data_IF_091034812409
#
_entry.id   IF_091034812409
#
_cell.length_a   1.000
_cell.length_b   1.000
_cell.length_c   1.000
_cell.angle_alpha   90.00
_cell.angle_beta   90.00
_cell.angle_gamma   90.00
#
_symmetry.space_group_name_H-M   'P 1'
#
loop_
_entity.id
_entity.type
_entity.pdbx_description
1 polymer ?
#
# COMPACT_ATOMS: atom_id res chain seq x y z
N UNK A 1 -61.81 -16.41 -56.14
CA UNK A 1 -60.94 -16.50 -55.68
C UNK A 1 -59.72 -15.30 -56.75
N UNK A 2 -59.95 -15.51 -58.14
CA UNK A 2 -59.01 -15.10 -59.16
C UNK A 2 -59.07 -13.66 -59.09
N UNK A 3 -60.65 -12.97 -58.35
CA UNK A 3 -60.77 -11.31 -58.63
C UNK A 3 -59.97 -10.69 -57.88
N UNK A 4 -59.34 -11.59 -56.72
CA UNK A 4 -58.88 -10.53 -55.47
C UNK A 4 -57.17 -10.84 -56.19
N UNK A 5 -57.11 -11.53 -56.85
CA UNK A 5 -55.60 -11.87 -57.68
C UNK A 5 -55.56 -11.18 -58.20
N UNK A 6 -56.11 -10.47 -58.86
CA UNK A 6 -56.36 -9.90 -60.48
C UNK A 6 -56.13 -7.87 -59.84
N UNK A 7 -56.46 -8.50 -59.18
CA UNK A 7 -57.04 -6.60 -58.38
C UNK A 7 -55.64 -6.26 -56.94
N UNK A 8 -55.06 -7.70 -56.94
CA UNK A 8 -53.47 -7.08 -56.07
C UNK A 8 -52.34 -7.34 -57.73
N UNK A 9 -52.66 -7.68 -58.58
CA UNK A 9 -51.56 -7.37 -59.48
C UNK A 9 -51.84 -6.00 -60.44
N UNK A 10 -52.96 -6.09 -60.37
CA UNK A 10 -53.24 -4.46 -60.89
C UNK A 10 -52.77 -3.63 -60.05
N UNK A 11 -52.61 -3.24 -58.17
CA UNK A 11 -51.84 -2.66 -57.73
C UNK A 11 -50.75 -2.76 -57.44
N UNK A 12 -50.48 -3.36 -57.78
CA UNK A 12 -48.28 -4.24 -57.62
C UNK A 12 -47.73 -3.61 -59.14
N UNK A 13 -48.74 -2.88 -60.26
CA UNK A 13 -48.66 -2.67 -61.33
C UNK A 13 -48.59 -0.83 -61.60
N UNK A 14 -49.54 -0.64 -60.70
CA UNK A 14 -49.51 0.88 -60.58
C UNK A 14 -48.10 2.18 -59.97
N UNK A 15 -47.59 2.31 -61.09
CA UNK A 15 -46.09 3.26 -60.57
C UNK A 15 -46.38 4.03 -59.79
N UNK A 16 -47.16 4.63 -59.28
CA UNK A 16 -46.90 5.58 -58.03
C UNK A 16 -47.21 4.45 -56.91
N UNK A 17 -47.73 3.35 -56.34
CA UNK A 17 -47.76 2.05 -55.53
C UNK A 17 -46.20 1.37 -55.24
N UNK A 18 -45.39 1.38 -56.93
CA UNK A 18 -43.83 0.75 -56.58
C UNK A 18 -43.35 1.74 -56.14
N UNK A 19 -43.29 3.42 -56.91
CA UNK A 19 -42.28 4.26 -55.95
C UNK A 19 -42.68 4.76 -54.53
N UNK A 20 -43.65 4.54 -53.76
CA UNK A 20 -43.79 4.91 -52.51
C UNK A 20 -43.30 3.44 -51.70
N UNK A 21 -43.20 2.32 -52.16
CA UNK A 21 -42.41 0.93 -51.77
C UNK A 21 -41.24 0.89 -51.90
N UNK A 22 -40.49 1.50 -52.98
CA UNK A 22 -39.40 1.58 -53.12
C UNK A 22 -38.60 2.31 -52.19
N UNK A 23 -39.36 3.68 -52.27
CA UNK A 23 -38.79 4.44 -50.83
C UNK A 23 -38.81 3.92 -49.73
N UNK A 24 -39.82 3.36 -49.26
CA UNK A 24 -39.94 2.87 -48.17
C UNK A 24 -38.63 1.48 -47.65
N UNK A 25 -38.72 1.03 -48.49
CA UNK A 25 -37.58 0.17 -48.68
C UNK A 25 -36.21 0.53 -49.09
N UNK A 26 -35.96 1.53 -49.23
CA UNK A 26 -34.24 2.13 -49.52
C UNK A 26 -34.43 3.17 -48.24
N UNK A 27 -35.43 3.66 -47.62
CA UNK A 27 -34.97 4.28 -46.24
C UNK A 27 -34.93 3.35 -45.00
N UNK A 28 -35.44 1.66 -44.81
CA UNK A 28 -35.62 0.94 -44.21
C UNK A 28 -33.71 0.63 -44.28
N UNK A 29 -33.40 0.07 -45.53
CA UNK A 29 -32.15 -0.17 -45.77
C UNK A 29 -31.14 0.90 -45.20
N UNK A 30 -31.14 2.21 -45.52
CA UNK A 30 -30.28 3.25 -45.13
C UNK A 30 -30.38 3.08 -43.19
N UNK A 31 -31.52 2.97 -42.93
CA UNK A 31 -31.67 2.71 -41.43
C UNK A 31 -30.96 1.51 -40.96
N UNK A 32 -31.21 0.78 -41.57
CA UNK A 32 -30.45 -0.70 -40.93
C UNK A 32 -28.81 -0.35 -41.38
N UNK A 33 -28.16 0.41 -42.33
CA UNK A 33 -27.09 0.23 -42.55
C UNK A 33 -26.29 1.34 -41.44
N UNK A 34 -27.28 2.56 -41.18
CA UNK A 34 -26.85 3.53 -40.12
C UNK A 34 -26.96 2.60 -38.33
N UNK A 35 -27.43 2.21 -38.12
CA UNK A 35 -27.50 1.27 -37.23
C UNK A 35 -26.06 0.11 -37.15
N UNK A 36 -25.90 -0.80 -38.25
CA UNK A 36 -24.83 -1.29 -38.20
C UNK A 36 -23.69 -0.56 -38.11
N UNK A 37 -23.25 0.54 -38.74
CA UNK A 37 -22.53 1.28 -38.25
C UNK A 37 -21.95 2.18 -37.40
N UNK A 38 -22.99 2.32 -36.42
CA UNK A 38 -23.13 3.17 -35.33
C UNK A 38 -22.51 1.81 -34.40
N UNK A 39 -22.82 0.79 -34.68
CA UNK A 39 -22.41 -0.85 -33.53
C UNK A 39 -21.24 -1.14 -33.70
N UNK A 40 -20.73 -1.27 -35.21
CA UNK A 40 -19.23 -1.60 -35.87
C UNK A 40 -18.47 0.18 -34.89
N UNK A 41 -18.80 1.23 -34.62
CA UNK A 41 -18.35 2.11 -34.31
C UNK A 41 -18.38 2.24 -33.01
N UNK A 42 -19.45 1.55 -32.22
CA UNK A 42 -19.17 1.60 -30.62
C UNK A 42 -18.51 -0.10 -30.34
N UNK A 43 -18.38 -1.05 -31.02
CA UNK A 43 -17.60 -1.95 -30.51
C UNK A 43 -16.32 -1.75 -30.91
N UNK A 44 -15.85 -0.62 -31.76
CA UNK A 44 -14.66 -0.48 -31.60
C UNK A 44 -13.81 0.36 -31.08
N UNK A 45 -14.84 1.42 -30.56
CA UNK A 45 -14.84 2.37 -29.21
C UNK A 45 -14.72 1.66 -27.77
N UNK A 46 -15.19 0.49 -27.85
CA UNK A 46 -15.48 -0.74 -26.30
C UNK A 46 -13.45 -1.12 -26.22
N UNK A 47 -13.53 -1.77 -27.70
CA UNK A 47 -11.89 -2.78 -28.22
C UNK A 47 -10.29 -1.54 -28.52
N UNK A 48 -11.09 -0.58 -28.16
CA UNK A 48 -10.05 0.65 -28.01
C UNK A 48 -10.00 1.41 -26.76
N UNK A 49 -10.63 1.40 -26.05
CA UNK A 49 -10.38 1.68 -24.33
C UNK A 49 -9.79 0.46 -23.40
N UNK A 50 -8.13 0.71 -23.28
CA UNK A 50 -7.77 -0.75 -22.43
C UNK A 50 -8.95 -0.27 -20.94
N UNK A 51 -9.89 -1.92 -20.74
CA UNK A 51 -10.16 -2.18 -19.93
C UNK A 51 -9.06 -2.00 -18.24
N UNK A 52 -8.88 -0.65 -17.67
CA UNK A 52 -8.03 -0.27 -16.59
C UNK A 52 -7.92 -1.71 -15.82
N UNK A 53 -7.57 -2.89 -16.17
CA UNK A 53 -7.68 -3.85 -15.06
C UNK A 53 -6.78 -4.04 -13.94
N UNK A 54 -7.69 -3.27 -12.84
CA UNK A 54 -7.19 -2.96 -11.69
C UNK A 54 -6.80 -4.32 -11.15
N UNK A 55 -5.72 -4.47 -11.05
CA UNK A 55 -5.32 -5.93 -9.93
C UNK A 55 -5.50 -5.17 -8.49
N UNK A 56 -6.44 -6.22 -7.68
CA UNK A 56 -6.33 -6.22 -6.16
C UNK A 56 -5.92 -7.33 -5.41
N UNK A 57 -5.14 -6.82 -4.41
CA UNK A 57 -5.19 -8.14 -3.05
C UNK A 57 -6.41 -8.15 -2.35
N UNK A 58 -7.06 -9.47 -2.24
CA UNK A 58 -7.55 -9.53 -1.49
C UNK A 58 -7.54 -10.77 -0.16
N UNK A 59 -7.20 -10.31 1.25
CA UNK A 59 -6.72 -10.92 1.78
C UNK A 59 -7.83 -11.68 2.84
N UNK A 60 -8.76 -11.61 2.75
CA UNK A 60 -10.38 -12.18 3.47
C UNK A 60 -10.44 -11.45 4.96
N UNK A 61 -9.45 -10.57 4.76
CA UNK A 61 -9.68 -9.92 6.48
C UNK A 61 -9.22 -8.44 6.40
N UNK A 62 -9.08 -7.29 5.31
CA UNK A 62 -9.00 -6.46 4.96
C UNK A 62 -9.63 -5.84 3.50
N UNK A 63 -10.21 -4.77 3.26
CA UNK A 63 -10.56 -3.93 1.90
C UNK A 63 -9.75 -4.21 0.99
N UNK A 64 -10.20 -4.89 -0.14
CA UNK A 64 -9.25 -4.86 -1.01
C UNK A 64 -8.31 -3.71 -1.32
N UNK A 65 -7.07 -4.04 -1.99
CA UNK A 65 -5.99 -2.97 -1.79
C UNK A 65 -5.24 -3.08 -3.32
N UNK A 66 -5.06 -1.73 -4.18
CA UNK A 66 -4.32 -2.15 -5.21
C UNK A 66 -2.85 -2.61 -5.02
N UNK A 67 -2.46 -3.47 -5.82
CA UNK A 67 -1.01 -4.30 -6.29
C UNK A 67 -0.25 -2.62 -6.44
N UNK A 68 0.40 -2.20 -5.53
CA UNK A 68 1.80 -1.04 -5.85
C UNK A 68 2.78 -1.94 -5.79
N UNK A 69 4.12 -1.49 -7.05
CA UNK A 69 5.52 -1.77 -6.93
C UNK A 69 6.15 -1.14 -5.96
N UNK A 70 7.19 -2.41 -5.36
CA UNK A 70 7.93 -2.23 -4.16
C UNK A 70 8.75 -1.27 -4.25
N UNK A 71 8.94 -0.37 -5.09
CA UNK A 71 9.86 0.55 -5.39
C UNK A 71 8.91 2.26 -5.14
N UNK A 72 7.53 1.89 -4.77
CA UNK A 72 6.70 3.21 -4.47
C UNK A 72 6.35 3.61 -2.91
N UNK A 73 6.07 4.49 -2.74
CA UNK A 73 5.85 4.63 -1.29
C UNK A 73 4.29 3.52 -0.77
N UNK A 74 4.11 2.87 0.44
CA UNK A 74 3.25 2.93 0.64
C UNK A 74 2.26 3.60 1.64
N UNK A 75 3.00 4.69 2.37
CA UNK A 75 2.32 5.02 3.05
C UNK A 75 2.81 6.67 2.97
N UNK A 76 2.65 8.03 3.42
CA UNK A 76 2.45 9.39 3.10
C UNK A 76 4.02 9.70 4.34
N UNK A 77 4.82 10.28 4.17
CA UNK A 77 6.09 10.66 4.95
C UNK A 77 5.78 11.13 6.55
N UNK A 78 4.57 11.49 6.72
CA UNK A 78 4.38 11.49 8.00
C UNK A 78 3.92 10.45 8.63
N UNK A 79 3.22 9.31 8.25
CA UNK A 79 2.77 7.91 8.76
C UNK A 79 4.05 7.62 8.64
N UNK A 80 5.11 7.74 7.61
CA UNK A 80 6.55 6.83 7.54
C UNK A 80 7.20 7.03 8.76
N UNK A 81 7.13 8.16 9.41
CA UNK A 81 8.26 9.14 10.30
C UNK A 81 7.03 8.70 12.27
N UNK A 82 5.77 8.42 11.88
CA UNK A 82 4.83 8.68 12.59
C UNK A 82 5.46 6.93 13.19
N UNK A 83 5.00 6.20 12.55
CA UNK A 83 5.31 4.52 12.58
C UNK A 83 6.74 3.94 13.06
N UNK A 84 7.74 4.36 12.15
CA UNK A 84 8.91 4.60 12.85
C UNK A 84 9.54 4.71 13.92
N UNK A 85 8.87 5.93 14.35
CA UNK A 85 9.36 6.21 15.89
C UNK A 85 8.55 5.24 16.69
N UNK A 86 7.08 5.22 16.23
CA UNK A 86 6.60 4.19 17.30
C UNK A 86 6.83 2.95 17.75
N UNK A 87 7.67 2.38 16.55
CA UNK A 87 8.42 1.03 16.33
C UNK A 87 9.39 1.14 17.01
N UNK A 88 10.19 2.20 17.22
CA UNK A 88 11.63 2.18 17.70
C UNK A 88 11.44 2.47 19.02
N UNK A 89 10.21 2.94 19.88
CA UNK A 89 9.93 3.52 20.93
C UNK A 89 9.76 2.46 21.60
N UNK A 90 9.00 1.49 21.20
CA UNK A 90 8.08 0.34 21.64
C UNK A 90 9.39 -0.90 21.77
N UNK A 91 10.49 -0.69 21.37
CA UNK A 91 11.84 -1.49 21.53
C UNK A 91 12.88 -1.21 22.59
N UNK A 92 12.65 0.08 22.69
CA UNK A 92 13.65 1.00 23.71
C UNK A 92 12.62 0.84 25.36
N UNK A 93 10.93 0.63 25.27
CA UNK A 93 10.38 0.90 26.19
C UNK A 93 9.78 -0.58 27.38
N UNK A 94 11.00 -0.73 27.89
CA UNK A 94 11.06 -2.05 28.51
C UNK A 94 11.06 -2.41 30.08
N UNK A 95 10.68 -3.62 30.84
CA UNK A 95 11.20 -3.33 32.24
C UNK A 95 12.30 -4.95 32.67
N UNK A 96 12.70 -4.58 33.50
CA UNK A 96 13.65 -6.20 33.98
C UNK A 96 12.33 -7.30 33.87
N UNK A 97 11.60 -7.11 34.44
CA UNK A 97 10.46 -8.51 34.67
C UNK A 97 9.80 -8.97 33.37
N UNK A 98 9.56 -8.13 32.54
CA UNK A 98 8.43 -8.34 30.98
C UNK A 98 9.27 -7.88 29.51
N UNK A 99 10.40 -7.98 29.79
CA UNK A 99 11.44 -7.63 28.70
C UNK A 99 11.39 -8.87 27.33
N UNK A 100 11.23 -10.19 28.01
CA UNK A 100 11.30 -10.84 26.81
C UNK A 100 9.93 -10.87 26.07
N UNK A 101 8.72 -10.87 26.94
CA UNK A 101 7.23 -10.39 25.93
C UNK A 101 7.45 -8.98 25.26
N UNK A 102 7.92 -8.02 25.95
CA UNK A 102 7.84 -6.78 25.28
C UNK A 102 8.52 -6.70 24.09
N UNK A 103 10.25 -7.34 24.27
CA UNK A 103 10.86 -7.38 22.84
C UNK A 103 10.49 -8.32 22.14
N UNK A 104 9.88 -8.76 22.61
CA UNK A 104 9.57 -10.27 21.09
C UNK A 104 8.43 -9.22 20.72
N UNK A 105 7.27 -8.78 20.65
CA UNK A 105 6.09 -7.84 20.43
C UNK A 105 6.83 -6.89 19.63
N UNK A 106 7.83 -5.75 19.86
CA UNK A 106 8.54 -5.07 19.56
C UNK A 106 9.26 -5.80 18.43
N UNK A 107 9.94 -6.77 18.38
CA UNK A 107 10.71 -7.39 16.79
C UNK A 107 9.63 -8.31 15.84
N UNK A 108 8.23 -7.90 16.48
CA UNK A 108 7.47 -7.59 14.62
C UNK A 108 7.74 -7.16 13.81
N UNK A 109 7.95 -5.87 14.15
CA UNK A 109 8.51 -4.88 13.22
C UNK A 109 9.46 -4.40 12.47
N UNK A 110 10.30 -5.58 13.13
CA UNK A 110 11.84 -5.66 12.49
C UNK A 110 12.10 -6.87 11.82
N UNK A 111 13.02 -6.67 10.61
CA UNK A 111 13.22 -8.01 10.02
C UNK A 111 14.18 -8.57 11.12
N UNK A 112 14.77 -9.66 10.58
CA UNK A 112 15.73 -10.54 11.48
C UNK A 112 17.22 -9.65 11.41
N UNK A 113 17.42 -9.27 10.32
CA UNK A 113 18.55 -8.70 9.92
C UNK A 113 18.25 -7.04 10.60
N UNK A 114 17.19 -6.53 10.54
CA UNK A 114 17.17 -4.71 11.79
C UNK A 114 17.26 -5.87 13.41
N UNK A 115 16.45 -6.29 13.73
CA UNK A 115 16.43 -7.02 15.03
C UNK A 115 17.92 -7.09 15.68
N UNK A 116 18.45 -7.89 15.02
CA UNK A 116 20.01 -8.29 15.26
C UNK A 116 20.58 -7.09 15.49
N UNK A 117 20.78 -6.24 14.20
CA UNK A 117 21.48 -4.73 14.49
C UNK A 117 21.11 -3.86 15.40
N UNK A 118 19.60 -4.19 15.82
CA UNK A 118 19.10 -3.82 17.61
C UNK A 118 19.76 -4.00 18.78
N UNK A 119 19.38 -5.57 18.85
CA UNK A 119 20.32 -6.33 19.76
C UNK A 119 22.04 -5.82 19.49
N UNK A 120 22.57 -6.12 18.63
CA UNK A 120 23.91 -6.14 19.49
C UNK A 120 23.92 -4.44 19.57
N UNK A 121 23.30 -3.08 19.18
CA UNK A 121 23.86 -1.94 19.50
C UNK A 121 23.23 -1.36 20.65
N UNK A 122 22.00 -2.20 20.91
CA UNK A 122 21.33 -1.78 22.60
C UNK A 122 22.02 -2.54 23.93
N UNK A 123 22.82 -4.07 23.01
CA UNK A 123 24.00 -4.78 24.43
C UNK A 123 24.92 -3.80 24.30
N UNK A 124 25.54 -3.27 23.38
CA UNK A 124 26.89 -2.24 22.99
C UNK A 124 27.03 -1.12 23.88
N UNK A 125 25.43 -0.61 23.87
CA UNK A 125 25.37 0.86 24.53
C UNK A 125 25.29 0.41 26.45
N UNK A 126 25.13 -1.13 26.64
CA UNK A 126 25.60 -1.48 27.98
C UNK A 126 24.20 -1.01 29.26
N UNK A 127 23.03 -0.33 28.42
CA UNK A 127 21.49 0.07 29.13
C UNK A 127 20.97 -1.35 29.87
N UNK A 128 20.48 -2.60 28.70
CA UNK A 128 19.90 -3.39 29.03
C UNK A 128 20.55 -4.05 30.12
N UNK A 129 21.65 -4.56 30.17
CA UNK A 129 22.70 -5.12 31.60
C UNK A 129 22.69 -4.18 32.39
N UNK A 130 22.83 -2.74 32.86
CA UNK A 130 22.11 -2.21 34.15
C UNK A 130 20.70 -2.64 34.57
N UNK A 131 19.76 -2.79 33.39
CA UNK A 131 18.21 -2.40 33.16
C UNK A 131 18.36 -3.90 34.17
N UNK A 132 19.09 -4.73 33.64
CA UNK A 132 18.25 -6.31 34.40
C UNK A 132 19.48 -6.49 35.72
N UNK A 133 20.40 -5.95 36.08
CA UNK A 133 21.06 -6.10 37.41
C UNK A 133 20.73 -4.71 38.14
N UNK A 134 19.97 -3.68 38.17
CA UNK A 134 19.73 -2.58 38.86
C UNK A 134 17.79 -3.33 39.00
N UNK A 135 17.43 -4.19 38.43
CA UNK A 135 15.78 -4.81 38.26
C UNK A 135 15.32 -3.26 37.91
N UNK A 136 15.20 -2.38 36.61
CA UNK A 136 14.94 -0.75 36.54
C UNK A 136 13.96 -1.50 35.35
N UNK A 137 12.94 0.20 35.29
CA UNK A 137 11.85 0.37 34.60
C UNK A 137 12.47 1.28 33.37
N UNK A 138 12.33 0.41 32.30
CA UNK A 138 13.31 1.77 31.02
C UNK A 138 12.30 2.59 30.52
N UNK A 139 12.35 3.50 29.88
CA UNK A 139 10.98 4.39 28.77
C UNK A 139 11.97 5.34 28.08
N UNK A 140 10.99 5.36 27.31
CA UNK A 140 12.35 6.21 25.78
C UNK A 140 11.45 7.07 25.22
N UNK A 141 11.95 8.14 24.94
CA UNK A 141 10.77 9.55 24.28
C UNK A 141 11.37 9.87 23.29
N UNK A 142 10.72 10.37 22.01
CA UNK A 142 11.08 11.30 21.19
C UNK A 142 11.54 12.96 21.42
N UNK A 143 12.80 13.25 21.66
CA UNK A 143 12.88 14.84 22.10
C UNK A 143 12.81 15.68 20.81
N UNK A 144 12.82 15.32 19.60
CA UNK A 144 12.31 15.98 18.35
C UNK A 144 11.76 15.26 17.48
N UNK A 145 11.16 15.96 16.76
CA UNK A 145 10.62 15.15 15.50
C UNK A 145 11.65 14.52 14.57
N UNK A 146 11.14 13.15 14.17
CA UNK A 146 11.75 12.73 13.20
C UNK A 146 12.01 13.11 11.36
N UNK A 147 13.16 12.88 10.95
CA UNK A 147 13.11 13.07 9.94
C UNK A 147 13.91 12.09 8.50
N UNK A 148 13.42 12.23 7.68
CA UNK A 148 14.16 11.07 6.33
C UNK A 148 15.29 12.03 6.10
N UNK A 149 16.66 11.33 6.19
CA UNK A 149 18.21 11.56 6.28
C UNK A 149 18.32 11.37 4.37
N UNK A 150 18.05 10.14 3.80
CA UNK A 150 17.99 9.93 2.47
C UNK A 150 16.85 8.69 2.21
N UNK A 151 16.74 8.66 0.93
CA UNK A 151 15.34 7.99 0.20
C UNK A 151 16.04 6.98 -0.25
N UNK A 152 15.96 5.78 -0.52
CA UNK A 152 16.97 4.99 -2.09
C UNK A 152 16.34 3.51 -2.15
N UNK A 153 16.22 3.32 -3.58
CA UNK A 153 16.13 1.43 -3.78
C UNK A 153 17.00 1.25 -3.35
N UNK A 154 16.76 0.19 -2.67
CA UNK A 154 17.94 -0.84 -2.68
C UNK A 154 17.30 -2.51 -2.56
N UNK A 155 18.19 -3.33 -3.11
CA UNK A 155 17.33 -4.36 -3.45
C UNK A 155 16.00 -4.81 -4.24
N UNK A 156 15.47 -3.44 -5.13
CA UNK A 156 14.57 -3.53 -5.44
C UNK A 156 13.37 -2.95 -4.51
N UNK A 157 13.50 -2.59 -3.53
CA UNK A 157 12.72 -2.03 -2.03
C UNK A 157 13.33 -0.65 -1.79
N UNK A 158 11.74 0.24 -1.83
CA UNK A 158 11.91 1.18 -1.22
C UNK A 158 12.78 1.72 0.30
N UNK A 159 13.58 2.45 0.55
CA UNK A 159 14.46 1.98 1.59
C UNK A 159 14.39 3.34 2.19
N UNK A 160 14.08 3.76 3.54
CA UNK A 160 14.35 5.31 4.11
C UNK A 160 15.49 4.85 5.22
N UNK A 161 16.27 6.60 5.06
CA UNK A 161 17.31 6.35 6.33
C UNK A 161 16.91 7.79 7.46
N UNK A 162 16.05 7.00 8.47
CA UNK A 162 15.37 7.89 9.15
C UNK A 162 16.32 8.10 10.56
N UNK A 163 15.85 9.37 10.73
CA UNK A 163 16.60 9.81 12.38
C UNK A 163 16.17 11.05 13.32
N UNK A 164 16.46 10.48 14.23
CA UNK A 164 15.73 11.24 15.32
C UNK A 164 16.30 11.31 16.82
N UNK A 165 16.32 12.17 17.36
CA UNK A 165 17.31 12.34 19.23
C UNK A 165 15.98 11.78 19.89
N UNK A 166 16.44 10.45 20.57
CA UNK A 166 15.80 9.96 21.57
C UNK A 166 16.10 9.67 22.88
N UNK A 167 15.67 10.29 23.88
CA UNK A 167 16.23 10.00 25.46
C UNK A 167 15.40 9.21 26.09
N UNK A 168 16.69 8.09 26.73
CA UNK A 168 15.81 6.70 27.24
C UNK A 168 16.18 6.69 28.67
N UNK A 169 15.31 7.03 30.03
CA UNK A 169 15.32 6.45 31.50
C UNK A 169 15.18 5.41 31.94
N UNK A 170 15.72 4.93 32.28
CA UNK A 170 15.80 3.74 33.18
C UNK A 170 15.95 3.81 34.65
N UNK A 171 15.14 3.93 35.49
CA UNK A 171 14.88 4.28 37.03
C UNK A 171 14.19 3.15 37.64
N UNK A 172 14.44 2.83 39.14
CA UNK A 172 14.07 1.97 40.42
C UNK A 172 13.49 2.93 41.52
N UNK A 173 13.63 2.39 42.98
CA UNK A 173 12.96 2.92 44.05
C UNK A 173 15.23 3.97 44.63
N UNK A 174 16.02 3.55 44.05
CA UNK A 174 17.19 3.76 44.55
C UNK A 174 17.72 4.49 43.04
N UNK A 175 17.54 4.20 42.15
CA UNK A 175 18.81 5.28 40.92
C UNK A 175 17.63 5.59 39.50
N UNK A 176 18.31 6.43 39.27
CA UNK A 176 17.66 7.07 37.67
C UNK A 176 19.14 7.09 37.25
N UNK A 177 18.79 6.74 35.65
CA UNK A 177 19.90 6.78 34.57
C UNK A 177 19.17 7.21 33.45
N UNK A 178 19.76 8.32 32.80
CA UNK A 178 19.04 8.37 31.48
C UNK A 178 20.43 9.02 30.64
N UNK A 179 19.72 8.08 29.66
CA UNK A 179 20.80 8.49 28.42
C UNK A 179 20.37 9.07 26.91
N UNK A 180 21.12 10.29 26.66
CA UNK A 180 20.36 10.95 25.50
C UNK A 180 21.21 9.91 24.02
N UNK A 181 20.43 9.53 23.18
CA UNK A 181 20.66 9.05 22.08
C UNK A 181 20.34 9.27 20.67
N UNK A 182 21.12 9.61 19.37
CA UNK A 182 20.76 9.65 18.02
C UNK A 182 20.56 7.98 17.38
N UNK A 183 19.48 8.00 17.09
CA UNK A 183 18.55 6.78 15.98
C UNK A 183 18.63 6.96 15.10
N UNK A 184 19.17 6.01 14.42
CA UNK A 184 19.51 5.80 13.25
C UNK A 184 18.55 4.89 12.61
N UNK A 185 17.33 4.87 11.77
CA UNK A 185 16.81 3.35 11.22
C UNK A 185 16.37 3.32 9.62
N UNK A 186 16.72 2.04 9.13
CA UNK A 186 16.89 2.10 7.90
C UNK A 186 15.26 1.32 8.33
N UNK A 187 14.21 1.80 7.38
CA UNK A 187 12.95 1.28 7.50
C UNK A 187 13.03 0.79 5.50
N UNK A 188 12.60 -0.37 5.53
CA UNK A 188 12.45 -0.84 4.16
C UNK A 188 11.01 -1.53 3.63
N UNK A 189 10.26 -0.92 2.41
CA UNK A 189 9.06 -1.85 2.21
C UNK A 189 9.40 -2.92 2.19
N UNK A 190 8.17 -4.07 2.48
CA UNK A 190 8.08 -5.24 2.52
C UNK A 190 6.36 -5.34 1.48
N UNK A 191 6.61 -7.11 1.04
CA UNK A 191 5.10 -7.61 0.50
C UNK A 191 4.59 -8.71 1.43
N UNK A 192 5.25 -8.38 2.78
CA UNK A 192 5.33 -9.49 3.38
C UNK A 192 3.49 -9.76 3.90
N UNK A 193 2.58 -10.89 3.88
CA UNK A 193 1.48 -10.88 4.56
C UNK A 193 1.07 -11.12 6.04
N UNK A 194 2.24 -11.35 6.59
CA UNK A 194 2.28 -11.13 8.18
C UNK A 194 2.60 -9.89 8.71
N UNK A 195 2.74 -9.05 7.57
CA UNK A 195 3.08 -7.18 8.21
C UNK A 195 2.34 -6.68 7.01
N UNK A 196 0.83 -6.51 7.88
CA UNK A 196 -0.16 -5.44 7.39
C UNK A 196 -0.04 -3.87 7.34
N UNK A 197 1.53 -3.54 7.88
CA UNK A 197 1.45 -2.11 7.68
C UNK A 197 2.15 -1.88 6.38
N UNK A 198 3.09 -2.92 5.91
CA UNK A 198 3.79 -3.16 4.53
C UNK A 198 5.06 -2.45 4.66
N UNK A 199 5.84 -2.24 6.10
CA UNK A 199 6.59 -1.28 6.57
C UNK A 199 7.80 -2.89 7.68
N UNK A 200 9.07 -2.84 7.60
CA UNK A 200 9.59 -3.36 8.20
C UNK A 200 11.24 -2.40 8.82
N UNK A 201 11.56 -2.20 9.40
CA UNK A 201 12.89 -1.57 10.09
C UNK A 201 14.02 -2.88 9.94
N UNK A 202 15.00 -2.48 8.95
CA UNK A 202 15.52 -3.42 8.49
C UNK A 202 17.84 -3.29 9.06
N UNK A 203 17.29 -2.47 9.63
CA UNK A 203 18.50 -1.54 10.28
C UNK A 203 18.34 -0.64 11.28
N UNK A 204 18.78 -0.56 12.77
CA UNK A 204 18.46 0.12 13.46
C UNK A 204 19.50 0.13 14.67
N UNK A 205 20.68 1.54 14.59
CA UNK A 205 21.27 1.71 15.30
C UNK A 205 21.13 2.75 16.28
N UNK A 206 21.73 3.01 17.64
CA UNK A 206 21.64 4.04 18.28
C UNK A 206 23.39 4.41 18.47
N UNK A 207 23.56 5.49 18.56
CA UNK A 207 24.78 6.33 19.21
C UNK A 207 24.32 7.19 20.45
N UNK A 208 25.45 6.96 21.42
CA UNK A 208 25.30 8.12 22.42
C UNK A 208 25.48 9.53 22.19
N UNK A 209 24.87 10.20 22.71
CA UNK A 209 25.05 11.57 22.46
C UNK A 209 26.26 12.19 23.50
#
# INVERSE_FOLDING_TARGET
MQNARAAVSNRLSDPEFQGRLVNRLTMLCVAMATVTVAALAHSYWLQTRPSETRYFLVDGRNPPRPIRALESPVVDDTQLLEWTVRAVLAAYNVNYHDYPTQLNTAGRRFSIQGWNSFAQSYMAGGSFEAMKRGRMVCYAQAQRAATIADTRISSGRLTYNIQFPVMQTCENSQQTSTNNLVISAMVVRTNDEDRPDGLVIDQLVAIAR
#
